data_IF_524062886947
#
_entry.id   IF_524062886947
#
_cell.length_a   1.000
_cell.length_b   1.000
_cell.length_c   1.000
_cell.angle_alpha   90.00
_cell.angle_beta   90.00
_cell.angle_gamma   90.00
#
_symmetry.space_group_name_H-M   'P 1'
#
loop_
_entity.id
_entity.type
_entity.pdbx_description
1 polymer ?
#
# COMPACT_ATOMS: atom_id res chain seq x y z
N UNK A 1 17.33 -9.67 2.51
CA UNK A 1 17.54 -8.53 1.25
C UNK A 1 18.86 -9.30 0.50
N UNK A 2 20.46 -9.89 0.78
CA UNK A 2 21.30 -9.74 -0.25
C UNK A 2 20.84 -11.42 -1.00
N UNK A 3 20.07 -12.72 0.05
CA UNK A 3 19.82 -13.53 -0.48
C UNK A 3 18.79 -13.17 -1.51
N UNK A 4 17.99 -12.30 -1.79
CA UNK A 4 17.13 -12.32 -3.16
C UNK A 4 18.11 -11.64 -4.15
N UNK A 5 18.50 -10.80 -3.61
CA UNK A 5 19.64 -10.26 -4.86
C UNK A 5 20.96 -11.22 -5.27
N UNK A 6 21.04 -12.34 -4.72
CA UNK A 6 21.97 -13.22 -5.32
C UNK A 6 21.65 -14.45 -5.60
N UNK A 7 20.41 -15.06 -5.14
CA UNK A 7 19.42 -15.83 -5.67
C UNK A 7 18.35 -16.01 -6.66
N UNK A 8 17.78 -14.43 -6.42
CA UNK A 8 16.40 -14.20 -7.25
C UNK A 8 15.40 -14.76 -6.64
N UNK A 9 14.14 -14.06 -6.91
CA UNK A 9 13.10 -14.64 -6.54
C UNK A 9 12.22 -16.10 -6.40
N UNK A 10 12.80 -16.51 -7.91
CA UNK A 10 12.39 -17.98 -8.07
C UNK A 10 12.99 -19.16 -7.34
N UNK A 11 14.11 -19.26 -7.53
CA UNK A 11 14.91 -19.90 -6.55
C UNK A 11 14.29 -19.78 -4.84
N UNK A 12 14.44 -18.64 -4.40
CA UNK A 12 13.74 -18.66 -3.08
C UNK A 12 12.12 -19.22 -2.75
N UNK A 13 11.45 -18.85 -4.09
CA UNK A 13 9.99 -19.64 -4.45
C UNK A 13 10.56 -21.28 -4.25
N UNK A 14 11.27 -22.02 -5.16
CA UNK A 14 12.01 -23.53 -4.78
C UNK A 14 11.67 -23.64 -3.30
N UNK A 15 12.89 -22.88 -2.86
CA UNK A 15 12.83 -23.28 -1.27
C UNK A 15 11.39 -23.03 -0.15
N UNK A 16 11.15 -22.30 -0.20
CA UNK A 16 9.50 -21.80 0.27
C UNK A 16 8.81 -23.19 -0.28
N UNK A 17 8.99 -23.66 -1.41
CA UNK A 17 7.75 -24.50 -1.99
C UNK A 17 7.81 -26.17 -0.98
N UNK A 18 9.49 -26.56 -0.62
CA UNK A 18 9.68 -27.65 0.27
C UNK A 18 9.91 -26.88 1.80
N UNK A 19 9.76 -25.95 2.16
CA UNK A 19 9.45 -25.48 3.40
C UNK A 19 7.83 -25.52 4.02
N UNK A 20 7.06 -25.25 3.19
CA UNK A 20 5.74 -24.66 3.31
C UNK A 20 5.13 -24.70 1.66
N UNK A 21 4.83 -25.97 1.99
CA UNK A 21 3.95 -26.02 0.07
C UNK A 21 2.49 -25.04 0.20
N UNK A 22 2.03 -25.02 1.13
CA UNK A 22 1.04 -24.41 0.74
C UNK A 22 1.01 -22.92 1.16
N UNK A 23 1.85 -21.91 1.86
CA UNK A 23 2.20 -20.85 1.57
C UNK A 23 2.97 -20.72 -0.36
N UNK A 24 3.59 -21.60 -0.60
CA UNK A 24 4.57 -21.15 -1.92
C UNK A 24 3.17 -21.68 -3.47
N UNK A 25 2.10 -22.46 -2.41
CA UNK A 25 0.83 -22.65 -3.84
C UNK A 25 0.29 -21.18 -3.87
N UNK A 26 0.19 -19.95 -2.76
CA UNK A 26 -0.45 -19.16 -3.01
C UNK A 26 0.20 -17.70 -2.86
N UNK A 27 1.44 -17.54 -2.80
CA UNK A 27 2.29 -16.86 -3.13
C UNK A 27 3.27 -16.56 -4.85
N UNK A 28 2.76 -16.05 -5.66
CA UNK A 28 3.21 -15.97 -6.38
C UNK A 28 5.19 -15.93 -6.52
N UNK A 29 5.74 -16.65 -7.12
CA UNK A 29 7.40 -16.76 -7.06
C UNK A 29 7.82 -15.17 -7.96
N UNK A 30 6.90 -14.29 -8.52
CA UNK A 30 7.50 -13.09 -8.77
C UNK A 30 7.17 -11.93 -7.27
N UNK A 31 6.25 -12.14 -6.32
CA UNK A 31 5.93 -11.58 -4.91
C UNK A 31 7.55 -11.49 -4.06
N UNK A 32 8.61 -11.18 -4.23
CA UNK A 32 9.82 -11.53 -3.86
C UNK A 32 9.48 -11.03 -2.73
N UNK A 33 8.65 -9.88 -2.16
CA UNK A 33 8.42 -9.27 -0.67
C UNK A 33 7.72 -10.63 0.27
N UNK A 34 6.56 -11.45 -0.59
CA UNK A 34 5.86 -12.40 0.35
C UNK A 34 6.51 -13.02 0.60
N UNK A 35 7.30 -13.85 -0.92
CA UNK A 35 8.54 -15.39 -0.32
C UNK A 35 9.51 -15.08 0.62
N UNK A 36 10.05 -13.65 0.36
CA UNK A 36 11.23 -13.39 1.57
C UNK A 36 10.57 -13.57 3.19
N UNK A 37 9.33 -12.89 3.22
CA UNK A 37 8.90 -12.88 4.34
C UNK A 37 8.09 -14.04 5.12
N UNK A 38 7.70 -15.10 4.16
CA UNK A 38 7.31 -16.33 4.29
C UNK A 38 8.68 -17.36 5.08
N UNK A 39 9.95 -17.48 4.13
CA UNK A 39 11.04 -17.81 4.71
C UNK A 39 11.68 -17.07 6.06
N UNK A 40 11.34 -15.92 6.13
CA UNK A 40 11.92 -15.51 7.34
C UNK A 40 11.00 -15.34 8.40
N UNK A 41 10.17 -15.94 8.22
CA UNK A 41 9.21 -16.39 9.83
C UNK A 41 9.72 -17.68 10.27
N UNK A 42 10.01 -18.95 8.95
CA UNK A 42 10.59 -20.30 9.00
C UNK A 42 11.84 -19.99 10.02
N UNK A 43 12.69 -19.20 9.22
CA UNK A 43 14.10 -19.14 9.58
C UNK A 43 14.18 -18.62 11.50
N UNK A 44 13.23 -17.42 11.39
CA UNK A 44 13.34 -16.92 12.73
C UNK A 44 12.49 -18.04 13.82
N UNK A 45 11.52 -18.41 13.73
CA UNK A 45 10.69 -19.20 14.50
C UNK A 45 10.75 -20.74 14.15
N UNK A 46 11.42 -22.02 13.53
CA UNK A 46 10.82 -22.83 13.40
C UNK A 46 9.28 -23.42 12.89
N UNK A 47 8.68 -22.26 12.70
CA UNK A 47 7.43 -22.62 12.41
C UNK A 47 6.57 -21.67 10.96
N UNK A 48 6.28 -22.73 9.89
CA UNK A 48 5.74 -22.20 8.82
C UNK A 48 4.70 -21.13 8.80
N UNK A 49 5.14 -20.66 7.64
CA UNK A 49 3.98 -19.13 7.93
C UNK A 49 2.04 -19.82 7.36
N UNK A 50 1.91 -20.68 6.95
CA UNK A 50 0.80 -21.74 6.88
C UNK A 50 0.19 -21.80 8.18
N UNK A 51 1.44 -22.53 8.99
CA UNK A 51 0.39 -22.64 10.78
C UNK A 51 0.72 -22.03 11.46
N UNK A 52 0.86 -20.85 11.55
CA UNK A 52 0.84 -19.76 12.19
C UNK A 52 -0.13 -19.07 11.37
N UNK A 53 -0.80 -18.69 10.13
CA UNK A 53 -1.85 -18.11 9.76
C UNK A 53 -3.12 -18.87 10.24
N UNK A 54 -3.10 -20.18 10.44
CA UNK A 54 -3.76 -21.20 10.32
C UNK A 54 -4.76 -20.44 11.84
N UNK A 55 -3.70 -20.47 12.51
CA UNK A 55 -4.50 -19.33 14.35
C UNK A 55 -5.30 -17.98 14.11
N UNK A 56 -5.63 -17.94 12.81
CA UNK A 56 -5.87 -16.55 12.81
C UNK A 56 -7.00 -15.98 13.63
N UNK A 57 -8.16 -16.89 14.23
CA UNK A 57 -9.83 -16.95 14.86
C UNK A 57 -9.27 -16.27 16.66
N UNK A 58 -7.97 -16.12 16.74
CA UNK A 58 -8.48 -15.76 18.32
C UNK A 58 -8.25 -13.97 18.96
N UNK A 59 -8.63 -13.44 17.95
CA UNK A 59 -8.63 -11.98 18.03
C UNK A 59 -9.52 -11.18 16.69
N UNK A 60 -11.03 -12.29 17.23
CA UNK A 60 -11.88 -11.24 16.18
C UNK A 60 -12.44 -9.78 16.97
N UNK A 61 -12.19 -8.82 16.54
CA UNK A 61 -13.19 -7.73 17.25
C UNK A 61 -14.66 -7.78 17.36
N UNK A 62 -14.88 -8.08 18.47
CA UNK A 62 -15.77 -8.20 18.75
C UNK A 62 -16.97 -7.11 19.33
N UNK A 63 -16.94 -5.76 18.22
CA UNK A 63 -17.07 -4.76 18.02
C UNK A 63 -18.18 -4.63 16.83
N UNK A 64 -19.33 -4.32 16.70
CA UNK A 64 -20.59 -4.39 15.67
C UNK A 64 -19.71 -3.12 15.11
N UNK A 65 -18.53 -3.23 13.89
CA UNK A 65 -17.96 -2.00 13.31
C UNK A 65 -19.52 -1.81 11.81
N UNK A 66 -19.52 -0.41 12.03
CA UNK A 66 -20.24 0.38 10.93
C UNK A 66 -19.27 0.55 9.96
N UNK A 67 -18.92 0.37 8.62
CA UNK A 67 -18.04 0.82 7.55
C UNK A 67 -18.53 1.03 6.73
N UNK A 68 -18.26 2.91 6.11
CA UNK A 68 -18.80 4.02 5.07
C UNK A 68 -17.11 4.28 4.24
N UNK A 69 -17.83 3.38 3.21
CA UNK A 69 -16.30 4.01 1.83
C UNK A 69 -16.92 5.16 1.25
N UNK A 70 -16.60 6.24 0.79
CA UNK A 70 -16.37 7.14 -0.26
C UNK A 70 -15.51 6.73 -1.11
N UNK A 71 -16.33 6.33 -2.46
CA UNK A 71 -15.54 6.15 -4.00
C UNK A 71 -16.02 6.99 -4.82
N UNK A 72 -16.03 7.53 -5.16
CA UNK A 72 -16.39 8.77 -6.48
C UNK A 72 -15.69 8.01 -7.46
N UNK A 73 -16.41 8.83 -8.50
CA UNK A 73 -15.78 8.36 -10.13
C UNK A 73 -14.82 8.24 -10.85
N UNK A 74 -14.09 7.33 -11.60
CA UNK A 74 -12.55 7.31 -11.48
C UNK A 74 -12.28 8.92 -12.08
N UNK A 75 -13.06 9.06 -13.04
CA UNK A 75 -12.91 10.85 -14.00
C UNK A 75 -12.54 11.79 -12.52
N UNK A 76 -13.45 11.84 -11.94
CA UNK A 76 -13.47 13.23 -10.95
C UNK A 76 -12.45 12.80 -9.78
N UNK A 77 -12.00 11.44 -9.56
CA UNK A 77 -10.89 11.14 -8.69
C UNK A 77 -9.42 11.33 -9.36
N UNK A 78 -9.32 11.05 -10.59
CA UNK A 78 -7.84 11.75 -11.64
C UNK A 78 -7.85 13.18 -11.13
N UNK A 79 -9.10 13.80 -11.63
CA UNK A 79 -9.40 15.28 -11.77
C UNK A 79 -8.49 16.16 -10.14
N UNK A 80 -9.40 15.68 -9.22
CA UNK A 80 -8.45 15.52 -7.71
C UNK A 80 -7.31 15.17 -7.44
N UNK A 81 -6.94 14.13 -7.74
CA UNK A 81 -5.67 13.31 -7.54
C UNK A 81 -4.41 15.10 -7.67
N UNK A 82 -4.64 14.95 -9.71
CA UNK A 82 -3.64 16.32 -10.21
C UNK A 82 -3.95 17.71 -9.79
N UNK A 83 -4.80 18.25 -9.37
CA UNK A 83 -5.22 19.30 -8.69
C UNK A 83 -4.44 19.21 -7.14
N UNK A 84 -4.74 18.25 -6.51
CA UNK A 84 -4.00 18.05 -4.96
C UNK A 84 -2.79 18.25 -4.79
N UNK A 85 -2.18 17.15 -6.27
CA UNK A 85 -0.77 17.41 -6.21
C UNK A 85 0.61 18.53 -6.51
N UNK A 86 -0.40 19.30 -7.58
CA UNK A 86 0.04 20.76 -7.97
C UNK A 86 -0.13 21.76 -6.98
N UNK A 87 -1.42 21.15 -5.97
CA UNK A 87 -1.47 22.13 -4.66
C UNK A 87 -0.58 22.43 -4.02
N UNK A 88 0.33 20.76 -3.53
CA UNK A 88 1.11 20.42 -2.36
C UNK A 88 2.49 20.80 -3.30
N UNK A 89 2.74 21.03 -4.26
CA UNK A 89 3.74 21.50 -4.97
C UNK A 89 3.96 23.12 -4.34
N UNK A 90 2.64 23.83 -4.95
CA UNK A 90 2.72 25.47 -4.64
C UNK A 90 2.65 25.56 -2.90
N UNK A 91 2.29 24.74 -2.13
CA UNK A 91 2.19 24.73 -1.01
C UNK A 91 3.57 24.34 -0.05
N UNK A 92 4.47 24.24 -1.17
CA UNK A 92 6.32 24.04 -0.51
C UNK A 92 6.81 22.80 -0.06
N UNK A 93 5.74 21.30 -0.85
CA UNK A 93 6.33 20.41 -1.03
C UNK A 93 7.53 19.95 -0.80
N UNK A 94 8.18 20.69 -2.32
CA UNK A 94 9.55 20.33 -2.75
C UNK A 94 9.97 20.90 -1.58
N UNK A 95 10.19 21.58 -0.96
CA UNK A 95 11.14 22.49 0.43
C UNK A 95 10.93 21.13 1.38
N UNK A 96 9.86 20.67 1.61
CA UNK A 96 9.98 19.68 2.58
C UNK A 96 10.92 18.40 2.02
N UNK A 97 10.62 17.69 1.01
CA UNK A 97 11.62 16.56 0.96
C UNK A 97 12.83 17.15 0.31
N UNK A 98 13.38 18.34 0.49
CA UNK A 98 14.65 18.75 0.30
C UNK A 98 15.39 18.69 1.41
N UNK A 99 14.57 19.29 2.72
CA UNK A 99 14.68 19.59 4.17
C UNK A 99 14.82 18.16 4.77
N UNK A 100 14.19 17.24 3.79
CA UNK A 100 14.40 15.50 4.75
C UNK A 100 15.68 14.99 3.93
N UNK A 101 16.18 15.04 2.80
CA UNK A 101 16.96 14.63 2.18
C UNK A 101 18.55 15.48 3.07
N UNK A 102 18.54 16.38 3.84
CA UNK A 102 19.82 16.79 4.78
C UNK A 102 19.81 15.89 5.75
N UNK A 103 18.65 14.96 5.97
CA UNK A 103 19.00 13.78 6.59
C UNK A 103 20.00 12.62 6.57
N UNK A 104 20.87 12.23 6.69
CA UNK A 104 21.92 11.02 6.01
C UNK A 104 21.33 10.04 6.13
N UNK A 105 20.56 9.96 7.59
CA UNK A 105 19.45 8.58 8.03
C UNK A 105 18.76 7.92 6.82
N UNK A 106 18.23 8.84 5.69
CA UNK A 106 17.08 8.72 5.12
C UNK A 106 17.64 8.19 4.02
N UNK A 107 17.11 6.89 3.54
CA UNK A 107 16.97 6.83 1.91
C UNK A 107 15.59 6.00 1.03
N UNK A 108 16.12 5.87 -0.06
CA UNK A 108 15.07 5.15 -0.85
C UNK A 108 14.61 3.75 -0.24
N UNK A 109 15.10 3.05 0.52
CA UNK A 109 14.67 1.85 0.95
C UNK A 109 13.53 2.05 1.72
N UNK A 110 13.59 3.02 3.15
CA UNK A 110 13.14 2.99 4.04
C UNK A 110 11.37 3.55 3.39
N UNK A 111 10.24 2.86 4.49
CA UNK A 111 8.99 3.07 3.61
C UNK A 111 8.73 4.35 3.97
N UNK A 112 9.53 5.50 4.61
CA UNK A 112 8.63 6.95 4.66
C UNK A 112 8.87 7.48 3.34
N UNK A 113 10.33 6.80 2.83
CA UNK A 113 10.79 7.54 1.48
C UNK A 113 10.16 6.94 0.27
N UNK A 114 9.56 5.71 0.36
CA UNK A 114 8.59 4.88 -0.67
C UNK A 114 7.32 5.20 -0.99
N UNK A 115 6.42 6.66 0.00
CA UNK A 115 5.57 7.19 -0.38
C UNK A 115 5.40 7.25 -1.50
N UNK A 116 3.93 7.91 -2.14
CA UNK A 116 3.86 8.17 -3.55
C UNK A 116 4.04 9.89 -3.08
N UNK A 117 4.40 10.68 -4.34
CA UNK A 117 4.95 11.41 -4.11
C UNK A 117 6.67 11.95 -3.64
N UNK A 118 7.29 11.16 -2.71
CA UNK A 118 8.30 11.67 -1.94
C UNK A 118 8.75 10.78 -3.11
N UNK A 119 9.12 9.84 -3.49
CA UNK A 119 9.99 9.27 -4.10
C UNK A 119 10.08 9.91 -5.30
N UNK A 120 8.76 10.51 -5.45
CA UNK A 120 9.41 10.86 -7.03
C UNK A 120 10.31 12.27 -7.07
N UNK A 121 9.98 13.41 -6.00
CA UNK A 121 10.32 14.45 -5.68
C UNK A 121 12.00 13.99 -5.54
N UNK A 122 11.93 12.63 -4.49
CA UNK A 122 13.66 12.34 -4.38
C UNK A 122 14.53 12.27 -5.45
N UNK A 123 13.73 11.28 -6.49
CA UNK A 123 14.36 11.09 -7.58
C UNK A 123 14.92 12.49 -8.53
N UNK A 124 13.49 13.90 -8.18
CA UNK A 124 14.11 14.63 -9.02
C UNK A 124 15.36 15.83 -8.69
N UNK A 125 15.54 15.75 -7.78
CA UNK A 125 16.21 16.02 -6.60
C UNK A 125 18.09 15.01 -6.46
N UNK A 126 17.77 14.20 -7.41
CA UNK A 126 18.92 13.12 -8.01
C UNK A 126 19.49 13.51 -9.26
N UNK A 127 18.60 14.32 -10.29
CA UNK A 127 18.74 14.73 -11.13
C UNK A 127 18.37 13.46 -12.04
N UNK A 128 17.63 12.25 -11.46
CA UNK A 128 16.81 11.24 -12.38
C UNK A 128 15.68 11.55 -13.19
N UNK A 129 15.10 12.61 -12.85
CA UNK A 129 13.84 13.16 -13.32
C UNK A 129 14.09 15.03 -13.83
N UNK A 130 13.41 15.01 -14.96
CA UNK A 130 13.13 16.84 -14.99
C UNK A 130 11.71 17.17 -13.56
N UNK A 131 11.67 17.83 -13.70
CA UNK A 131 10.00 18.30 -12.82
C UNK A 131 9.18 18.01 -12.99
N UNK A 132 8.72 17.69 -14.79
CA UNK A 132 7.86 17.82 -15.72
C UNK A 132 7.58 16.04 -15.15
N UNK A 133 8.49 15.19 -15.50
CA UNK A 133 8.33 14.03 -15.10
C UNK A 133 8.01 13.73 -14.04
N UNK A 134 8.32 14.44 -12.93
CA UNK A 134 8.27 13.69 -11.52
C UNK A 134 6.93 13.74 -11.13
N UNK A 135 6.51 15.35 -11.34
CA UNK A 135 4.88 15.56 -11.77
C UNK A 135 3.89 14.49 -12.38
N UNK A 136 4.23 14.45 -13.11
CA UNK A 136 3.45 12.96 -14.36
C UNK A 136 3.48 11.49 -13.48
N UNK A 137 5.58 11.43 -13.25
CA UNK A 137 5.18 10.18 -12.63
C UNK A 137 4.52 9.72 -11.10
N UNK A 138 4.45 10.97 -9.99
CA UNK A 138 3.67 10.86 -9.04
C UNK A 138 2.36 11.14 -8.98
N UNK A 139 2.12 11.63 -10.04
CA UNK A 139 0.28 11.77 -9.94
C UNK A 139 -0.08 10.40 -10.73
N UNK A 140 0.71 9.84 -11.12
CA UNK A 140 0.12 7.73 -11.84
C UNK A 140 0.82 7.15 -10.80
N UNK A 141 1.98 7.35 -10.02
CA UNK A 141 1.89 6.76 -8.75
C UNK A 141 0.74 6.84 -7.52
N UNK A 142 0.07 7.96 -7.46
CA UNK A 142 -1.28 8.48 -7.08
C UNK A 142 -2.52 7.86 -7.71
N UNK A 143 -2.87 7.69 -8.71
CA UNK A 143 -3.57 6.97 -9.23
C UNK A 143 -3.61 5.29 -9.09
N UNK A 144 -2.71 5.01 -9.21
CA UNK A 144 -2.28 3.26 -9.13
C UNK A 144 -2.60 3.15 -7.27
N UNK A 145 -1.79 3.67 -6.48
CA UNK A 145 -2.29 3.60 -5.30
C UNK A 145 -3.82 3.41 -4.66
N UNK A 146 -4.30 4.70 -5.21
CA UNK A 146 -5.79 4.97 -5.11
C UNK A 146 -6.89 3.31 -5.78
N UNK A 147 -6.34 3.09 -6.71
CA UNK A 147 -6.60 2.63 -7.78
C UNK A 147 -7.10 0.81 -6.70
N UNK A 148 -5.52 0.51 -6.25
CA UNK A 148 -5.22 -1.00 -5.51
C UNK A 148 -6.63 -0.51 -4.14
N UNK A 149 -6.58 0.87 -3.20
CA UNK A 149 -7.46 1.16 -2.24
C UNK A 149 -8.67 1.00 -2.85
N UNK A 150 -9.28 1.58 -4.10
CA UNK A 150 -10.37 1.27 -4.55
C UNK A 150 -10.85 -0.81 -4.79
N UNK A 151 -9.67 -1.27 -5.03
CA UNK A 151 -9.35 -2.56 -5.54
C UNK A 151 -9.87 -3.41 -3.59
N UNK A 152 -9.42 -3.19 -3.11
CA UNK A 152 -9.67 -3.32 -1.60
C UNK A 152 -11.27 -3.15 -1.14
N UNK A 153 -11.41 -1.76 -1.35
CA UNK A 153 -12.59 -1.10 -0.75
C UNK A 153 -14.13 -1.94 -1.16
N UNK A 154 -13.53 -2.57 -2.32
CA UNK A 154 -14.84 -2.95 -2.64
C UNK A 154 -15.07 -4.16 -2.38
N UNK A 155 -14.28 -4.97 -2.25
CA UNK A 155 -14.51 -6.40 -1.10
C UNK A 155 -14.95 -6.35 0.00
N UNK A 156 -14.94 -4.92 0.43
CA UNK A 156 -15.72 -4.78 2.05
C UNK A 156 -17.09 -4.88 2.39
N UNK A 157 -17.55 -6.21 2.68
CA UNK A 157 -18.56 -6.58 3.21
C UNK A 157 -19.64 -5.71 4.13
N UNK A 158 -20.98 -5.57 3.99
CA UNK A 158 -21.60 -4.37 4.80
C UNK A 158 -21.44 -3.33 4.76
N UNK A 159 -19.86 -2.57 3.99
CA UNK A 159 -20.26 -1.04 3.84
C UNK A 159 -21.39 -0.33 3.08
N UNK A 160 -21.45 0.83 3.17
CA UNK A 160 -22.28 1.53 3.28
C UNK A 160 -21.12 2.77 1.96
N UNK A 161 -21.47 2.60 0.78
CA UNK A 161 -20.48 2.83 -0.06
C UNK A 161 -21.83 3.86 -0.88
N UNK A 162 -20.42 5.26 -0.68
CA UNK A 162 -21.28 6.73 -1.41
C UNK A 162 -20.33 6.85 -2.46
N UNK A 163 -20.83 7.39 -3.44
CA UNK A 163 -20.12 8.10 -4.25
C UNK A 163 -19.84 9.40 -4.58
N UNK A 164 -20.57 10.52 -3.98
CA UNK A 164 -20.43 12.05 -3.06
C UNK A 164 -20.70 11.65 -2.12
N UNK A 165 -20.15 13.17 -1.39
CA UNK A 165 -20.55 13.15 -0.02
C UNK A 165 -21.84 13.29 0.31
N UNK A 166 -22.34 12.69 1.30
CA UNK A 166 -23.36 12.22 1.10
C UNK A 166 -23.86 12.40 2.77
N UNK A 167 -23.59 13.59 3.72
CA UNK A 167 -23.59 13.23 5.17
C UNK A 167 -24.97 12.76 5.70
N UNK A 168 -25.81 13.15 5.21
CA UNK A 168 -27.72 12.23 5.92
C UNK A 168 -27.23 11.18 5.45
N UNK A 169 -26.95 10.33 4.62
CA UNK A 169 -27.35 9.10 4.32
C UNK A 169 -25.94 8.49 5.35
N UNK A 170 -24.70 9.00 5.52
CA UNK A 170 -23.70 8.46 6.47
C UNK A 170 -24.46 8.91 8.28
N UNK A 171 -25.29 9.81 8.68
CA UNK A 171 -25.84 10.04 9.87
C UNK A 171 -26.68 9.05 9.90
N UNK A 172 -27.67 8.75 9.09
CA UNK A 172 -28.81 7.76 8.78
C UNK A 172 -28.12 6.38 8.96
N UNK A 173 -27.32 5.78 8.34
CA UNK A 173 -27.01 4.12 8.44
C UNK A 173 -25.60 4.49 10.08
N UNK A 174 -25.09 5.16 10.24
CA UNK A 174 -24.76 5.34 11.92
C UNK A 174 -26.24 4.72 12.94
N UNK A 175 -27.34 5.58 12.59
CA UNK A 175 -28.38 5.37 13.67
C UNK A 175 -29.10 4.50 13.44
N UNK A 176 -28.98 3.84 12.19
CA UNK A 176 -29.63 2.39 12.08
C UNK A 176 -29.05 1.54 13.35
N UNK A 177 -30.29 1.07 14.22
CA UNK A 177 -29.51 -0.24 15.03
C UNK A 177 -29.45 -1.25 14.40
N UNK A 178 -28.34 -2.06 14.47
CA UNK A 178 -27.92 -3.54 14.06
C UNK A 178 -28.91 -4.02 14.84
N UNK A 179 -29.60 -4.94 14.32
CA UNK A 179 -30.30 -6.10 15.26
C UNK A 179 -29.19 -7.19 15.15
#
# INVERSE_FOLDING_TARGET
NDLLKSEGSVKLHSKLTEIDPKSAARIHSNDSQRVTRALEVFHLSGETLSKLQGKKNQNKLDLNIKKIVLMPDRAVLHQRIEQRFIKMIKDGFLNEVENLRKNKKLNLDLASMRSVGYRQAWNYFQGNYSKQEMIEKAIIATRQLCKRQCTWLRDEDKALTLKKIEIEKAVKFLQERST
#
